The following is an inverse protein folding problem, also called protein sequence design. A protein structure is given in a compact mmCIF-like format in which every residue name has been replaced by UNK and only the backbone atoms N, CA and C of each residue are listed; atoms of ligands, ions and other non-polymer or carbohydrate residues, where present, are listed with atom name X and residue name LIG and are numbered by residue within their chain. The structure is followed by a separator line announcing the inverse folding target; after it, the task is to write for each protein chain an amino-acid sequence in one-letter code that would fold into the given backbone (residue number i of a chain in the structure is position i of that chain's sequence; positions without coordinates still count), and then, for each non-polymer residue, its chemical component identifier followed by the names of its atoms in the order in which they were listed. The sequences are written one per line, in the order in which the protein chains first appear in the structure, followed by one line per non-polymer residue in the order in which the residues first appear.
data_IF_791898020898
#
_entry.id   IF_791898020898
#
_cell.length_a   1.000
_cell.length_b   1.000
_cell.length_c   1.000
_cell.angle_alpha   90.00
_cell.angle_beta   90.00
_cell.angle_gamma   90.00
#
_symmetry.space_group_name_H-M   'P 1'
#
loop_
_entity.id
_entity.type
_entity.pdbx_description
1 polymer ?
#
# COMPACT_ATOMS: atom_id res chain seq x y z
N UNK A 1 0.68 11.47 -7.14
CA UNK A 1 0.67 9.90 -7.60
C UNK A 1 -0.81 9.22 -6.77
N UNK A 2 -1.34 8.25 -7.96
CA UNK A 2 -2.86 8.54 -7.28
C UNK A 2 -2.58 6.74 -7.55
N UNK A 3 -1.60 5.56 -6.82
CA UNK A 3 -1.35 4.46 -7.14
C UNK A 3 -2.64 3.82 -6.55
N UNK A 4 -3.16 3.75 -5.46
CA UNK A 4 -4.72 3.88 -4.58
C UNK A 4 -5.72 4.82 -4.49
N UNK A 5 -5.63 5.61 -5.60
CA UNK A 5 -6.84 5.97 -5.84
C UNK A 5 -8.07 5.22 -5.99
N UNK A 6 -8.25 4.49 -7.04
CA UNK A 6 -9.17 3.17 -7.12
C UNK A 6 -9.56 1.98 -6.35
N UNK A 7 -8.87 2.11 -5.35
CA UNK A 7 -9.08 1.38 -4.20
C UNK A 7 -9.71 2.17 -3.09
N UNK A 8 -10.39 3.46 -3.16
CA UNK A 8 -10.90 4.12 -1.95
C UNK A 8 -12.47 3.41 -2.04
N UNK A 9 -12.81 3.08 -0.49
CA UNK A 9 -14.11 2.43 -0.02
C UNK A 9 -15.25 3.81 0.51
N UNK A 10 -14.72 4.79 0.47
CA UNK A 10 -15.67 5.88 0.60
C UNK A 10 -15.41 6.92 -0.79
N UNK A 11 -16.97 7.32 -1.02
CA UNK A 11 -17.01 8.71 -2.08
C UNK A 11 -17.55 9.51 -1.66
N UNK A 12 -17.24 10.68 -2.53
CA UNK A 12 -16.48 10.51 -3.53
C UNK A 12 -15.16 10.76 -2.74
N UNK A 13 -14.49 10.25 -3.58
CA UNK A 13 -12.54 9.97 -3.07
C UNK A 13 -12.10 11.26 -3.35
N UNK A 14 -11.09 11.55 -2.39
CA UNK A 14 -10.36 12.47 -2.27
C UNK A 14 -9.28 13.09 -3.69
N UNK A 15 -9.45 14.35 -4.06
CA UNK A 15 -9.24 14.30 -5.69
C UNK A 15 -8.12 15.11 -5.68
N UNK A 16 -7.07 14.27 -6.98
CA UNK A 16 -6.07 14.87 -7.09
C UNK A 16 -5.87 16.08 -7.35
N UNK A 17 -4.70 16.46 -6.88
CA UNK A 17 -3.94 17.78 -7.31
C UNK A 17 -4.02 18.63 -8.45
N UNK A 18 -4.11 17.35 -9.47
CA UNK A 18 -4.23 17.46 -11.17
C UNK A 18 -5.53 17.83 -11.58
N UNK A 19 -6.55 17.60 -10.80
CA UNK A 19 -7.74 17.69 -10.99
C UNK A 19 -8.22 19.25 -10.71
N UNK A 20 -7.31 20.44 -9.89
CA UNK A 20 -7.36 21.42 -10.13
C UNK A 20 -6.41 22.26 -11.00
N UNK A 21 -5.54 21.64 -11.63
CA UNK A 21 -4.49 22.01 -12.83
C UNK A 21 -4.84 22.68 -13.88
N UNK A 22 -5.21 23.71 -14.21
CA UNK A 22 -5.13 24.46 -15.17
C UNK A 22 -4.18 24.74 -16.24
N UNK A 23 -3.33 25.04 -15.84
CA UNK A 23 -1.83 25.46 -16.47
C UNK A 23 -1.24 23.87 -16.82
N UNK A 24 -1.43 22.63 -16.74
CA UNK A 24 -1.09 21.33 -17.29
C UNK A 24 0.32 21.32 -16.75
N UNK A 25 0.71 21.95 -15.27
CA UNK A 25 1.85 21.75 -14.37
C UNK A 25 1.95 20.43 -13.91
N UNK A 26 1.03 19.88 -13.33
CA UNK A 26 0.48 18.56 -12.60
C UNK A 26 1.00 17.70 -13.08
N UNK A 27 2.35 16.85 -13.03
CA UNK A 27 2.18 15.26 -13.74
C UNK A 27 1.11 14.16 -12.66
N UNK A 28 0.33 13.28 -13.32
CA UNK A 28 -0.89 12.66 -12.44
C UNK A 28 -0.02 11.19 -13.14
N UNK A 29 0.37 10.38 -12.10
CA UNK A 29 1.12 9.05 -11.81
C UNK A 29 0.20 8.57 -11.03
N UNK A 30 0.05 7.19 -12.02
CA UNK A 30 -0.76 5.44 -11.50
C UNK A 30 0.07 4.58 -11.93
N UNK A 31 -0.36 3.54 -11.35
CA UNK A 31 -0.01 1.83 -11.66
C UNK A 31 -1.17 0.91 -11.54
N UNK A 32 -1.28 -0.22 -12.39
CA UNK A 32 -2.15 -1.03 -12.22
C UNK A 32 -1.57 -2.52 -11.34
N UNK A 33 -0.36 -2.39 -10.61
CA UNK A 33 0.68 -2.93 -9.92
C UNK A 33 -0.52 -3.24 -8.70
N UNK A 34 -1.28 -2.14 -8.00
CA UNK A 34 -2.05 -2.48 -6.67
C UNK A 34 -3.57 -2.37 -7.32
N UNK A 35 -3.99 -2.32 -8.49
CA UNK A 35 -5.40 -2.74 -9.38
C UNK A 35 -5.71 -4.24 -9.50
N UNK A 36 -4.76 -4.62 -10.62
CA UNK A 36 -4.97 -5.49 -11.18
C UNK A 36 -3.99 -7.14 -10.42
N UNK A 37 -2.89 -6.62 -10.86
CA UNK A 37 -1.65 -7.88 -10.50
C UNK A 37 -0.06 -6.86 -10.22
N UNK A 38 0.79 -7.23 -8.93
CA UNK A 38 1.90 -6.44 -8.73
C UNK A 38 3.02 -6.79 -10.24
N UNK A 39 2.49 -8.35 -10.75
CA UNK A 39 3.50 -8.73 -11.67
C UNK A 39 3.49 -8.06 -13.19
N UNK A 40 2.35 -7.21 -13.68
CA UNK A 40 2.22 -6.92 -14.73
C UNK A 40 3.19 -5.65 -15.03
N UNK A 41 3.49 -4.80 -14.41
CA UNK A 41 4.67 -4.30 -13.98
C UNK A 41 4.56 -2.78 -14.79
N UNK A 42 3.04 -2.89 -15.29
CA UNK A 42 2.35 -1.32 -15.33
C UNK A 42 2.00 0.04 -15.15
N UNK A 43 2.63 0.97 -15.12
CA UNK A 43 1.95 2.56 -15.18
C UNK A 43 1.90 3.43 -16.00
N UNK A 44 1.26 4.24 -15.43
CA UNK A 44 1.21 5.29 -16.78
C UNK A 44 1.56 6.64 -16.18
N UNK A 45 1.44 7.72 -16.82
CA UNK A 45 1.36 9.12 -16.32
C UNK A 45 0.66 9.96 -17.40
N UNK A 46 -0.55 10.66 -16.42
CA UNK A 46 -0.75 12.08 -17.41
C UNK A 46 0.41 13.19 -17.73
N UNK A 47 1.12 13.47 -18.09
CA UNK A 47 2.47 14.89 -18.14
C UNK A 47 1.81 15.81 -18.66
N UNK A 48 1.10 16.34 -18.53
CA UNK A 48 0.13 17.95 -18.63
C UNK A 48 1.35 18.31 -19.96
N UNK A 49 1.37 19.82 -19.92
CA UNK A 49 2.30 20.05 -20.72
C UNK A 49 4.13 19.73 -21.08
N UNK A 50 3.99 18.61 -20.43
CA UNK A 50 5.55 18.25 -20.51
C UNK A 50 5.83 16.90 -21.13
N UNK A 51 4.43 16.47 -22.04
CA UNK A 51 4.51 15.28 -22.96
C UNK A 51 5.67 14.78 -23.68
N UNK A 52 6.24 15.92 -24.38
CA UNK A 52 7.65 15.82 -25.32
C UNK A 52 8.87 15.06 -24.68
N UNK A 53 8.86 16.34 -23.66
CA UNK A 53 9.89 15.99 -22.72
C UNK A 53 9.93 14.40 -21.82
N UNK A 54 8.76 14.21 -21.42
CA UNK A 54 8.55 12.96 -21.03
C UNK A 54 9.35 11.98 -21.84
N UNK A 55 8.14 11.86 -22.79
CA UNK A 55 8.21 10.96 -24.08
C UNK A 55 9.64 10.97 -24.25
N UNK A 56 10.40 11.48 -24.44
CA UNK A 56 12.24 11.62 -24.57
C UNK A 56 13.22 10.90 -23.35
N UNK A 57 12.58 11.60 -22.35
CA UNK A 57 12.97 10.76 -21.03
C UNK A 57 12.40 9.78 -20.97
N UNK A 58 11.27 8.92 -20.94
CA UNK A 58 10.85 7.43 -20.89
C UNK A 58 11.34 6.52 -22.27
N UNK A 59 12.03 7.14 -23.26
CA UNK A 59 12.47 6.56 -24.42
C UNK A 59 14.43 6.01 -23.63
N UNK A 60 14.64 7.25 -22.66
CA UNK A 60 16.61 7.00 -22.70
C UNK A 60 16.20 6.00 -21.75
N UNK A 61 15.70 6.36 -20.71
CA UNK A 61 15.06 5.46 -19.08
C UNK A 61 14.50 3.89 -19.00
N UNK A 62 13.77 4.05 -20.21
CA UNK A 62 13.30 2.53 -19.86
C UNK A 62 13.14 1.76 -21.49
N UNK A 63 13.42 2.44 -22.34
CA UNK A 63 12.95 2.11 -24.35
C UNK A 63 11.61 1.75 -24.03
N UNK A 64 11.39 0.90 -24.92
CA UNK A 64 9.85 -0.43 -24.41
C UNK A 64 9.62 -0.96 -23.12
N UNK A 65 8.15 -1.00 -23.02
CA UNK A 65 7.74 -2.08 -22.16
C UNK A 65 7.31 -2.90 -22.73
N UNK A 66 7.19 -4.69 -21.73
CA UNK A 66 6.59 -5.50 -22.59
C UNK A 66 4.99 -5.53 -23.35
N UNK A 67 5.24 -5.34 -24.38
CA UNK A 67 3.78 -5.57 -24.88
C UNK A 67 2.58 -6.23 -24.57
N UNK A 68 3.30 -7.56 -24.28
CA UNK A 68 2.59 -8.56 -23.45
C UNK A 68 1.31 -7.91 -22.85
N UNK A 69 2.37 -7.64 -21.85
CA UNK A 69 1.50 -7.50 -20.21
C UNK A 69 0.62 -6.02 -20.64
N UNK A 70 1.47 -5.36 -21.26
CA UNK A 70 0.20 -4.05 -22.27
C UNK A 70 -1.07 -4.66 -22.79
N UNK A 71 -1.09 -5.29 -23.37
CA UNK A 71 -2.09 -6.05 -24.44
C UNK A 71 -3.40 -6.83 -23.34
N UNK A 72 -2.72 -7.38 -22.16
CA UNK A 72 -3.34 -8.40 -21.40
C UNK A 72 -3.80 -7.15 -20.64
N UNK A 73 -3.29 -6.22 -20.16
CA UNK A 73 -4.00 -5.32 -18.75
C UNK A 73 -5.18 -4.52 -20.22
N UNK A 74 -4.95 -3.96 -21.74
CA UNK A 74 -6.13 -3.52 -22.74
C UNK A 74 -7.08 -4.39 -22.19
N UNK A 75 -6.96 -5.25 -23.03
CA UNK A 75 -8.54 -6.52 -23.13
C UNK A 75 -9.05 -6.51 -21.62
N UNK A 76 -8.24 -6.81 -20.81
CA UNK A 76 -8.81 -6.59 -19.35
C UNK A 76 -10.03 -5.60 -19.25
N UNK A 77 -9.46 -4.61 -19.32
CA UNK A 77 -10.10 -3.07 -19.47
C UNK A 77 -11.38 -2.68 -20.50
N UNK A 78 -10.91 -3.02 -21.56
CA UNK A 78 -11.47 -3.17 -22.59
C UNK A 78 -13.31 -4.16 -22.70
N UNK A 79 -12.67 -5.33 -22.11
CA UNK A 79 -13.89 -5.91 -21.62
C UNK A 79 -14.71 -6.05 -20.20
N UNK A 80 -14.41 -4.28 -19.85
CA UNK A 80 -14.84 -4.61 -18.43
C UNK A 80 -14.79 -5.08 -17.10
N UNK A 81 -13.82 -5.92 -17.37
CA UNK A 81 -13.34 -6.85 -16.15
C UNK A 81 -12.73 -5.71 -15.21
N UNK A 82 -11.61 -4.71 -15.33
CA UNK A 82 -11.28 -4.21 -14.88
C UNK A 82 -12.17 -3.20 -13.54
N UNK A 83 -13.43 -2.87 -13.78
CA UNK A 83 -14.32 -1.88 -13.29
C UNK A 83 -14.83 -3.32 -11.90
N UNK A 84 -15.31 -4.44 -12.52
CA UNK A 84 -15.71 -5.35 -11.42
C UNK A 84 -14.41 -5.81 -10.62
N UNK A 85 -13.26 -6.43 -11.30
CA UNK A 85 -12.38 -6.64 -10.12
C UNK A 85 -12.10 -5.30 -9.35
N UNK A 86 -12.12 -4.84 -9.74
CA UNK A 86 -11.44 -3.50 -8.16
C UNK A 86 -12.65 -3.35 -7.29
N UNK A 87 -14.25 -3.35 -7.77
CA UNK A 87 -15.15 -3.80 -7.01
C UNK A 87 -14.95 -4.59 -6.01
N UNK A 88 -14.33 -5.98 -6.15
CA UNK A 88 -14.47 -7.06 -5.50
C UNK A 88 -13.40 -6.66 -4.48
N UNK A 89 -12.54 -6.35 -5.27
CA UNK A 89 -11.52 -5.99 -4.56
C UNK A 89 -11.27 -4.70 -3.42
N UNK A 90 -11.80 -4.07 -3.53
CA UNK A 90 -12.20 -3.10 -2.30
C UNK A 90 -12.77 -3.81 -1.36
N UNK A 91 -14.26 -4.49 -1.24
CA UNK A 91 -14.93 -5.24 -0.33
C UNK A 91 -14.04 -6.41 0.10
N UNK A 92 -12.70 -6.80 -0.62
CA UNK A 92 -12.08 -7.67 -0.03
C UNK A 92 -10.91 -6.93 1.11
N UNK A 93 -10.06 -6.42 0.56
CA UNK A 93 -9.69 -5.50 1.40
C UNK A 93 -9.88 -4.44 2.71
N UNK A 94 -11.38 -4.33 2.47
CA UNK A 94 -12.20 -3.40 3.69
C UNK A 94 -12.09 -4.76 4.72
N UNK A 95 -12.56 -5.72 4.09
CA UNK A 95 -12.52 -7.21 5.15
C UNK A 95 -11.81 -7.22 6.02
N UNK A 96 -10.30 -7.91 5.07
CA UNK A 96 -9.52 -7.80 5.64
C UNK A 96 -8.75 -7.19 6.55
N UNK A 97 -8.59 -5.58 6.22
CA UNK A 97 -8.56 -4.53 7.59
C UNK A 97 -9.43 -4.57 8.62
N UNK A 98 -10.68 -4.82 8.96
CA UNK A 98 -11.06 -5.34 9.87
C UNK A 98 -10.99 -5.72 10.67
N UNK A 99 -10.33 -7.14 10.47
CA UNK A 99 -10.30 -8.60 10.55
C UNK A 99 -8.38 -8.19 11.44
N UNK A 100 -7.70 -7.79 10.16
CA UNK A 100 -6.15 -7.69 10.90
C UNK A 100 -6.43 -6.24 12.08
N UNK A 101 -7.09 -5.32 12.14
CA UNK A 101 -7.64 -4.35 12.94
C UNK A 101 -8.03 -5.33 14.13
N UNK A 102 -9.18 -6.26 14.37
CA UNK A 102 -9.36 -6.92 15.66
C UNK A 102 -8.34 -7.51 16.22
N UNK A 103 -7.25 -8.30 15.42
CA UNK A 103 -6.11 -9.25 15.63
C UNK A 103 -5.42 -7.83 16.85
N UNK A 104 -4.88 -6.78 15.78
CA UNK A 104 -4.01 -5.82 16.85
C UNK A 104 -4.60 -5.42 18.18
N UNK A 105 -5.94 -5.47 17.82
CA UNK A 105 -6.63 -4.79 19.42
C UNK A 105 -6.54 -6.39 20.43
N UNK A 106 -6.42 -7.38 19.96
CA UNK A 106 -6.44 -8.41 20.65
C UNK A 106 -5.15 -8.95 20.97
N UNK A 107 -4.10 -9.24 20.25
CA UNK A 107 -2.80 -9.40 20.78
C UNK A 107 -1.56 -8.14 21.18
N UNK A 108 -1.83 -7.13 20.45
CA UNK A 108 -1.14 -6.07 20.69
C UNK A 108 -0.98 -5.37 22.06
N UNK A 109 -0.14 -4.71 22.94
CA UNK A 109 -0.25 -4.18 24.20
C UNK A 109 -1.20 -2.96 24.39
N UNK A 110 -1.90 -1.94 25.05
CA UNK A 110 -2.71 -1.08 25.66
C UNK A 110 -2.08 0.19 24.96
N UNK A 111 -2.44 1.25 24.56
CA UNK A 111 -1.55 2.29 24.10
C UNK A 111 -1.06 2.24 22.86
N UNK A 112 -1.88 1.00 21.66
CA UNK A 112 -1.18 1.28 20.23
C UNK A 112 -2.49 2.42 19.39
N UNK A 113 -2.11 3.03 18.68
CA UNK A 113 -3.22 3.72 17.17
C UNK A 113 -3.06 3.67 16.08
N UNK A 114 -3.98 3.02 15.78
CA UNK A 114 -4.40 2.22 14.14
C UNK A 114 -5.42 3.18 13.12
N UNK A 115 -4.36 3.31 12.42
CA UNK A 115 -5.48 4.25 11.30
C UNK A 115 -7.02 3.66 10.89
N UNK A 116 -7.50 4.16 10.34
CA UNK A 116 -8.87 4.22 9.59
C UNK A 116 -9.08 4.58 8.11
N UNK A 117 -7.62 3.62 7.32
CA UNK A 117 -7.85 4.15 5.80
C UNK A 117 -9.61 4.57 5.36
N UNK A 118 -9.28 5.22 4.33
CA UNK A 118 -10.82 5.40 3.90
C UNK A 118 -10.24 4.70 1.81
N UNK A 119 -9.90 3.54 2.09
CA UNK A 119 -9.20 2.87 0.87
C UNK A 119 -7.90 2.30 1.39
N UNK A 120 -7.46 1.29 0.13
CA UNK A 120 -6.80 0.51 -0.30
C UNK A 120 -6.24 -0.91 0.58
N UNK A 121 -5.23 -1.14 1.09
CA UNK A 121 -5.12 -2.10 1.99
C UNK A 121 -3.84 -2.40 2.59
N UNK A 122 -3.38 -1.20 3.53
CA UNK A 122 -2.34 -1.10 4.52
C UNK A 122 -2.94 -0.17 5.85
N UNK A 123 -2.64 -0.97 6.90
CA UNK A 123 -2.49 -0.17 8.25
C UNK A 123 -1.15 0.47 9.05
N UNK A 124 -1.41 1.49 9.33
CA UNK A 124 -0.50 2.18 10.21
C UNK A 124 -0.71 1.66 11.57
N UNK A 125 0.04 1.49 12.19
CA UNK A 125 0.63 1.00 13.45
C UNK A 125 1.16 1.74 14.21
N UNK A 126 1.26 2.59 15.44
CA UNK A 126 1.69 3.57 16.09
C UNK A 126 1.54 2.93 17.47
N UNK A 127 2.92 2.47 18.15
CA UNK A 127 3.23 2.09 19.27
C UNK A 127 3.64 2.50 20.36
N UNK A 128 3.34 2.66 21.48
CA UNK A 128 4.37 3.36 22.72
C UNK A 128 5.61 3.58 22.48
N UNK A 129 6.18 5.05 22.61
CA UNK A 129 7.54 5.92 21.98
C UNK A 129 8.74 4.98 22.47
N UNK A 130 8.54 4.16 23.80
CA UNK A 130 9.66 3.30 23.88
C UNK A 130 10.04 2.15 22.79
N UNK A 131 9.00 1.77 21.84
CA UNK A 131 8.99 0.21 21.40
C UNK A 131 10.34 1.02 19.88
N UNK A 132 11.07 0.09 20.02
CA UNK A 132 12.00 0.47 18.60
C UNK A 132 11.56 -1.03 17.31
N UNK A 133 11.13 -0.44 16.68
CA UNK A 133 10.48 -1.37 15.46
C UNK A 133 11.52 -1.75 14.81
N UNK A 134 12.21 -1.49 14.59
CA UNK A 134 13.78 -1.95 13.87
C UNK A 134 14.43 -2.85 14.39
N UNK A 135 14.60 -2.96 16.25
CA UNK A 135 15.08 -3.80 16.77
C UNK A 135 13.85 -5.39 16.99
N UNK A 136 12.79 -4.60 16.75
CA UNK A 136 11.32 -6.05 16.87
C UNK A 136 11.42 -6.52 15.41
N UNK A 137 11.57 -5.79 14.11
CA UNK A 137 11.93 -6.51 13.11
C UNK A 137 13.36 -7.38 12.44
N UNK A 138 14.26 -7.13 13.48
CA UNK A 138 15.31 -7.81 13.36
C UNK A 138 14.96 -8.86 13.90
N UNK A 139 14.33 -9.03 15.10
CA UNK A 139 13.64 -10.12 16.06
C UNK A 139 13.19 -11.24 15.38
N UNK A 140 12.26 -10.84 14.57
CA UNK A 140 11.19 -11.47 14.01
C UNK A 140 11.67 -11.90 12.34
N UNK A 141 13.19 -11.34 12.28
CA UNK A 141 13.50 -11.73 10.70
C UNK A 141 14.25 -13.35 10.91
N UNK A 142 14.49 -13.31 12.51
CA UNK A 142 15.11 -14.90 12.72
C UNK A 142 13.91 -15.64 12.80
N UNK A 143 12.96 -15.37 12.90
CA UNK A 143 11.57 -16.14 12.71
C UNK A 143 11.15 -16.46 11.69
N UNK A 144 11.60 -15.90 10.31
CA UNK A 144 10.91 -15.74 9.04
C UNK A 144 9.31 -14.78 8.89
N UNK A 145 9.66 -13.65 9.61
CA UNK A 145 8.74 -12.95 9.96
C UNK A 145 9.22 -11.88 9.22
N UNK A 146 8.74 -11.00 8.47
CA UNK A 146 8.84 -9.39 7.62
C UNK A 146 7.90 -8.67 8.11
N UNK A 147 8.24 -7.72 8.76
CA UNK A 147 7.47 -6.61 8.87
C UNK A 147 8.54 -4.90 8.12
N UNK A 148 7.41 -3.95 8.15
CA UNK A 148 8.12 -2.88 7.90
C UNK A 148 8.01 -2.20 8.69
N UNK A 149 9.64 -1.80 9.26
CA UNK A 149 9.35 -0.36 10.54
C UNK A 149 9.00 0.77 9.86
N UNK A 150 8.43 1.75 10.44
CA UNK A 150 7.74 3.17 10.02
C UNK A 150 9.22 3.80 9.56
N UNK A 151 10.13 4.02 10.54
CA UNK A 151 11.35 4.87 9.94
C UNK A 151 12.25 3.94 8.70
N UNK A 152 11.33 3.22 7.71
CA UNK A 152 11.65 2.68 6.31
C UNK A 152 10.85 4.27 5.45
N UNK A 153 9.95 4.72 5.95
CA UNK A 153 9.50 5.63 5.34
C UNK A 153 9.82 7.42 5.81
N UNK A 154 10.94 7.53 6.03
CA UNK A 154 11.56 8.47 6.93
C UNK A 154 12.55 8.76 6.58
N UNK A 155 12.89 9.60 5.79
CA UNK A 155 14.79 10.13 5.43
C UNK A 155 15.24 10.29 6.66
N UNK A 156 14.33 11.08 7.86
CA UNK A 156 14.82 11.66 8.98
C UNK A 156 14.80 10.84 9.97
N UNK A 157 14.74 9.67 10.10
CA UNK A 157 14.40 8.10 10.89
C UNK A 157 13.56 8.51 11.76
N UNK A 158 12.18 9.09 11.29
CA UNK A 158 10.98 9.38 12.72
C UNK A 158 10.10 8.01 12.71
N UNK A 159 8.84 8.04 13.22
CA UNK A 159 8.38 7.06 13.17
C UNK A 159 8.91 5.41 14.01
N UNK A 160 9.73 5.77 14.47
CA UNK A 160 10.42 4.42 14.84
C UNK A 160 9.92 3.65 15.51
N UNK A 161 9.11 3.75 16.44
CA UNK A 161 7.94 3.28 16.94
C UNK A 161 6.82 2.75 16.45
N UNK A 162 6.74 3.08 15.15
CA UNK A 162 5.82 2.43 14.59
C UNK A 162 5.58 1.33 13.14
N UNK A 163 4.99 0.70 12.48
CA UNK A 163 4.63 -0.31 11.91
C UNK A 163 3.78 -0.25 10.83
N UNK A 164 4.05 -1.09 9.38
CA UNK A 164 2.98 -0.51 8.43
C UNK A 164 2.96 -2.21 7.93
N UNK A 165 1.16 -2.75 8.50
CA UNK A 165 0.85 -4.06 8.46
C UNK A 165 0.06 -3.79 6.95
N UNK A 166 0.61 -4.85 5.98
CA UNK A 166 -0.22 -5.56 4.81
C UNK A 166 -1.47 -6.32 4.80
N UNK A 167 -2.39 -5.72 4.46
CA UNK A 167 -3.86 -6.80 4.88
C UNK A 167 -4.16 -6.85 3.69
N UNK A 168 -3.51 -7.12 1.91
CA UNK A 168 -3.79 -7.09 0.93
C UNK A 168 -4.03 -9.06 0.90
N UNK A 169 -3.52 -9.97 1.35
CA UNK A 169 -3.46 -11.33 1.54
C UNK A 169 -4.85 -11.47 2.60
N UNK A 170 -5.53 -12.88 2.03
CA UNK A 170 -6.66 -13.46 3.06
C UNK A 170 -5.62 -13.57 4.33
N UNK A 171 -6.89 -13.18 5.13
CA UNK A 171 -6.35 -13.27 6.81
C UNK A 171 -6.83 -15.07 6.89
N UNK A 172 -5.71 -15.89 7.28
CA UNK A 172 -5.55 -17.39 7.54
C UNK A 172 -4.96 -17.37 8.98
N UNK A 173 -5.05 -18.49 9.50
CA UNK A 173 -4.62 -19.02 10.90
C UNK A 173 -3.06 -18.40 10.81
N UNK A 174 -2.35 -18.80 9.74
CA UNK A 174 -1.01 -18.51 8.95
C UNK A 174 -0.50 -17.00 9.63
N UNK A 175 -1.48 -16.26 8.66
CA UNK A 175 -1.55 -14.74 9.29
C UNK A 175 -2.09 -14.41 10.87
N UNK A 176 -2.91 -14.80 11.08
CA UNK A 176 -3.76 -14.73 12.39
C UNK A 176 -2.15 -15.46 13.74
N UNK A 177 -1.41 -16.57 13.38
CA UNK A 177 -0.34 -16.64 13.75
C UNK A 177 1.12 -15.75 13.88
N UNK A 178 1.23 -15.05 12.91
CA UNK A 178 2.13 -14.47 12.91
C UNK A 178 1.87 -12.93 13.57
N UNK A 179 0.55 -12.48 13.79
CA UNK A 179 -0.03 -10.90 14.08
C UNK A 179 0.34 -11.33 15.71
N UNK A 180 -0.07 -12.56 16.09
CA UNK A 180 0.57 -13.22 17.94
C UNK A 180 1.50 -12.81 18.09
N UNK A 181 2.41 -13.39 17.38
CA UNK A 181 4.04 -13.09 17.69
C UNK A 181 4.56 -12.05 17.35
N UNK A 182 4.30 -11.01 16.31
CA UNK A 182 4.44 -9.78 16.60
C UNK A 182 3.94 -9.17 17.73
N UNK A 183 2.93 -8.99 18.13
CA UNK A 183 2.12 -8.43 19.37
C UNK A 183 3.37 -9.16 20.83
N UNK A 184 3.46 -10.30 20.88
CA UNK A 184 4.42 -10.51 21.75
C UNK A 184 5.52 -10.19 21.95
N UNK A 185 6.26 -9.95 20.54
CA UNK A 185 7.17 -9.48 20.41
C UNK A 185 7.52 -7.72 21.00
N UNK A 186 6.12 -7.21 20.51
CA UNK A 186 6.23 -5.82 21.01
C UNK A 186 5.95 -5.50 22.33
N UNK A 187 5.24 -6.45 22.99
CA UNK A 187 5.22 -6.53 24.51
C UNK A 187 7.21 -6.64 25.26
N UNK A 188 7.40 -7.45 24.91
CA UNK A 188 8.77 -7.42 24.96
C UNK A 188 9.61 -6.50 25.13
N UNK A 189 9.46 -6.19 23.65
CA UNK A 189 10.08 -4.72 23.60
C UNK A 189 9.69 -3.01 24.16
N UNK A 190 8.52 -3.25 25.14
CA UNK A 190 8.20 -2.40 25.95
C UNK A 190 8.39 -2.58 27.70
N UNK A 191 9.31 -3.74 28.22
CA UNK A 191 9.81 -4.10 29.33
C UNK A 191 11.08 -3.79 29.32
#
# INVERSE_FOLDING_TARGET
DDIYGELATEYPRPRTIHSWDIDGRVMLCSSFTKTIAPGLRIGWIAPGRYYDKLLQMKYAASGTNVPSTQLAACNFIREGHYHRHVRRMRQIYQRNMEIYTCWLREFFPCGICVTRPKGGFMLWVELPEQVDMVCVAKQLCRLKIQVAPGSLFSAAGKYRNCVRINCALPPTEKHKAVMVKLGEAVKVAME
#
